data_IF_026281058859
#
_entry.id   IF_026281058859
#
_cell.length_a   1.000
_cell.length_b   1.000
_cell.length_c   1.000
_cell.angle_alpha   90.00
_cell.angle_beta   90.00
_cell.angle_gamma   90.00
#
_symmetry.space_group_name_H-M   'P 1'
#
loop_
_entity.id
_entity.type
_entity.pdbx_description
1 polymer ?
#
# COMPACT_ATOMS: atom_id res chain seq x y z
N UNK A 1 13.93 -18.01 1.51
CA UNK A 1 12.46 -17.38 2.02
C UNK A 1 12.78 -16.98 3.49
N UNK A 2 12.47 -15.67 4.24
CA UNK A 2 12.31 -15.05 5.00
C UNK A 2 11.20 -15.82 5.72
N UNK A 3 11.47 -16.11 7.04
CA UNK A 3 10.63 -17.10 7.74
C UNK A 3 10.10 -15.84 8.87
N UNK A 4 8.75 -15.15 8.12
CA UNK A 4 8.38 -14.23 9.25
C UNK A 4 6.87 -14.92 9.99
N UNK A 5 7.27 -14.41 11.20
CA UNK A 5 5.66 -15.13 12.29
C UNK A 5 4.54 -14.62 11.88
N UNK A 6 4.04 -13.42 11.17
CA UNK A 6 2.92 -12.63 11.36
C UNK A 6 2.86 -12.67 9.67
N UNK A 7 3.53 -12.85 8.53
CA UNK A 7 3.77 -12.48 7.33
C UNK A 7 3.55 -13.48 6.62
N UNK A 8 3.26 -13.90 5.31
CA UNK A 8 3.71 -14.83 4.78
C UNK A 8 4.43 -13.75 2.93
N UNK A 9 5.15 -14.36 2.61
CA UNK A 9 6.33 -13.27 1.54
C UNK A 9 6.91 -14.41 0.33
N UNK A 10 5.85 -13.87 -0.55
CA UNK A 10 6.20 -14.85 -1.74
C UNK A 10 6.69 -14.03 -2.94
N UNK A 11 7.71 -14.37 -3.70
CA UNK A 11 7.99 -14.05 -5.18
C UNK A 11 7.43 -14.91 -6.01
N UNK A 12 6.50 -13.97 -7.25
CA UNK A 12 6.41 -15.06 -8.45
C UNK A 12 5.98 -13.99 -9.55
N UNK A 13 6.43 -13.98 -10.51
CA UNK A 13 6.19 -13.75 -12.01
C UNK A 13 6.87 -11.65 -11.55
N UNK A 14 8.17 -11.80 -10.82
CA UNK A 14 8.46 -10.57 -10.25
C UNK A 14 7.61 -9.64 -9.53
N UNK A 15 6.47 -10.22 -8.66
CA UNK A 15 5.93 -9.73 -8.48
C UNK A 15 5.59 -10.44 -6.37
N UNK A 16 6.23 -9.42 -5.97
CA UNK A 16 6.05 -9.90 -4.53
C UNK A 16 4.83 -9.97 -3.66
N UNK A 17 4.36 -10.77 -2.95
CA UNK A 17 3.12 -10.92 -2.53
C UNK A 17 3.16 -10.88 -0.80
N UNK A 18 2.84 -10.12 0.00
CA UNK A 18 2.90 -9.75 1.23
C UNK A 18 1.36 -10.02 1.78
N UNK A 19 0.83 -11.49 2.17
CA UNK A 19 0.21 -11.86 2.93
C UNK A 19 0.36 -11.65 4.61
N UNK A 20 -0.99 -10.29 5.00
CA UNK A 20 -0.76 -10.40 6.56
C UNK A 20 -1.40 -11.77 6.83
N UNK A 21 -0.65 -12.41 8.08
CA UNK A 21 -1.30 -13.86 8.43
C UNK A 21 -1.14 -13.53 9.74
N UNK A 22 -2.06 -12.88 10.14
CA UNK A 22 -3.23 -13.53 11.64
C UNK A 22 -4.58 -13.46 11.25
N UNK A 23 -5.55 -14.62 10.85
CA UNK A 23 -6.68 -14.94 10.34
C UNK A 23 -8.17 -14.34 11.96
N UNK A 24 -7.12 -15.15 13.08
CA UNK A 24 -7.58 -15.56 13.76
C UNK A 24 -7.77 -14.10 14.74
N UNK A 25 -7.54 -12.55 14.09
CA UNK A 25 -7.20 -11.59 14.68
C UNK A 25 -7.32 -10.80 13.60
N UNK A 26 -8.28 -10.93 12.53
CA UNK A 26 -8.63 -10.43 11.03
C UNK A 26 -7.76 -9.66 11.17
N UNK A 27 -6.00 -10.39 10.79
CA UNK A 27 -5.29 -9.55 10.61
C UNK A 27 -4.61 -8.13 11.35
N UNK A 28 -5.23 -7.86 12.64
CA UNK A 28 -4.58 -6.78 13.43
C UNK A 28 -3.23 -6.51 13.75
N UNK A 29 -2.96 -5.41 13.55
CA UNK A 29 -1.35 -4.86 13.51
C UNK A 29 -1.04 -5.11 15.27
N UNK A 30 -0.42 -6.27 15.13
CA UNK A 30 -0.18 -7.06 17.15
C UNK A 30 0.98 -7.77 16.06
N UNK A 31 1.27 -8.34 17.52
CA UNK A 31 2.81 -9.23 17.52
C UNK A 31 3.96 -8.54 16.69
N UNK A 32 4.62 -9.63 15.93
CA UNK A 32 5.18 -8.71 15.14
C UNK A 32 5.15 -8.30 13.67
N UNK A 33 3.61 -8.53 13.08
CA UNK A 33 2.97 -7.87 12.15
C UNK A 33 3.82 -6.53 11.68
N UNK A 34 3.86 -6.27 12.03
CA UNK A 34 4.62 -4.53 11.71
C UNK A 34 5.77 -4.49 11.82
N UNK A 35 6.57 -5.41 12.52
CA UNK A 35 7.86 -6.00 12.04
C UNK A 35 8.25 -6.52 10.66
N UNK A 36 7.47 -7.20 10.76
CA UNK A 36 7.20 -8.60 9.51
C UNK A 36 7.29 -7.42 8.37
N UNK A 37 6.16 -6.72 8.41
CA UNK A 37 5.39 -6.20 7.26
C UNK A 37 6.83 -5.22 6.73
N UNK A 38 7.32 -4.24 7.41
CA UNK A 38 8.66 -3.50 7.32
C UNK A 38 9.84 -3.66 6.47
N UNK A 39 10.07 -5.03 7.78
CA UNK A 39 11.18 -5.73 6.86
C UNK A 39 10.60 -6.28 5.39
N UNK A 40 9.79 -6.99 5.20
CA UNK A 40 9.48 -7.14 3.62
C UNK A 40 8.92 -6.27 2.83
N UNK A 41 8.38 -5.38 3.13
CA UNK A 41 8.63 -3.91 1.91
C UNK A 41 10.28 -3.55 1.75
N UNK A 42 11.05 -3.35 2.86
CA UNK A 42 12.32 -3.12 2.33
C UNK A 42 13.35 -4.04 1.55
N UNK A 43 13.32 -5.35 2.29
CA UNK A 43 13.27 -6.81 0.88
C UNK A 43 12.86 -6.49 -0.41
N UNK A 44 11.65 -6.60 -0.82
CA UNK A 44 10.66 -6.17 -2.10
C UNK A 44 11.25 -5.04 -2.44
N UNK A 45 11.77 -4.08 -1.60
CA UNK A 45 12.43 -3.33 -2.73
C UNK A 45 13.50 -2.79 -2.95
N UNK A 46 14.55 -3.91 -2.12
CA UNK A 46 15.76 -3.97 -3.15
C UNK A 46 16.03 -5.25 -3.11
N UNK A 47 15.34 -6.24 -4.13
CA UNK A 47 14.79 -7.35 -4.86
C UNK A 47 15.29 -7.17 -6.01
N UNK A 48 16.18 -7.23 -6.75
CA UNK A 48 16.47 -6.45 -8.65
C UNK A 48 14.92 -7.50 -9.09
N UNK A 49 14.72 -9.00 -8.51
CA UNK A 49 13.61 -9.72 -9.16
C UNK A 49 12.49 -9.33 -8.96
N UNK A 50 12.32 -8.56 -8.36
CA UNK A 50 10.84 -7.82 -7.95
C UNK A 50 10.82 -6.49 -8.54
N UNK A 51 9.30 -6.09 -9.18
CA UNK A 51 8.55 -5.40 -9.65
C UNK A 51 7.79 -4.49 -9.49
N UNK A 52 6.99 -5.27 -8.68
CA UNK A 52 5.76 -4.84 -7.93
C UNK A 52 5.84 -5.71 -6.81
N UNK A 53 4.75 -4.70 -5.88
CA UNK A 53 4.62 -5.45 -4.37
C UNK A 53 2.63 -5.73 -4.71
N UNK A 54 2.57 -6.69 -3.83
CA UNK A 54 0.45 -6.97 -3.57
C UNK A 54 0.54 -7.11 -1.93
N UNK A 55 0.02 -6.27 -1.41
CA UNK A 55 -0.79 -6.49 -0.21
C UNK A 55 -1.87 -7.15 -0.03
N UNK A 56 -1.88 -8.04 0.88
CA UNK A 56 -3.38 -8.51 1.02
C UNK A 56 -3.61 -9.39 2.30
N UNK A 57 -4.60 -9.81 3.10
CA UNK A 57 -4.87 -10.16 4.25
C UNK A 57 -5.30 -12.12 3.95
N UNK A 58 -4.92 -12.73 5.02
CA UNK A 58 -4.86 -13.78 5.11
C UNK A 58 -6.32 -14.45 5.42
N UNK A 59 -7.78 -15.27 5.09
CA UNK A 59 -8.50 -15.40 5.46
C UNK A 59 -9.75 -14.44 5.22
N UNK A 60 -10.92 -13.79 6.44
CA UNK A 60 -12.08 -13.21 6.01
C UNK A 60 -11.54 -12.01 5.81
N UNK A 61 -10.55 -11.24 6.54
CA UNK A 61 -10.43 -9.73 6.55
C UNK A 61 -8.80 -9.31 6.06
N UNK A 62 -8.57 -7.94 5.38
CA UNK A 62 -7.56 -7.30 4.82
C UNK A 62 -6.58 -6.67 6.21
N UNK A 63 -7.25 -6.47 7.10
CA UNK A 63 -6.48 -5.88 8.15
C UNK A 63 -7.63 -5.45 9.25
N UNK A 64 -7.98 -5.56 10.66
CA UNK A 64 -9.05 -4.72 11.17
C UNK A 64 -8.37 -3.27 12.12
N UNK A 65 -6.59 -3.16 12.04
CA UNK A 65 -6.38 -2.11 12.74
C UNK A 65 -4.90 -2.75 13.94
N UNK A 66 -5.27 -1.20 14.67
CA UNK A 66 -4.81 -1.98 15.78
C UNK A 66 -5.00 -3.17 16.88
N UNK A 67 -4.59 -4.15 17.29
CA UNK A 67 -4.77 -5.07 18.11
C UNK A 67 -5.39 -4.75 19.25
N UNK A 68 -7.11 -4.51 19.46
CA UNK A 68 -7.39 -3.45 21.24
C UNK A 68 -6.84 -4.53 21.86
N UNK A 69 -6.92 -5.91 22.04
CA UNK A 69 -6.99 -6.56 23.19
C UNK A 69 -5.62 -6.32 23.74
N UNK A 70 -4.51 -6.51 22.79
CA UNK A 70 -2.65 -6.17 23.05
C UNK A 70 -3.17 -4.55 23.64
N UNK A 71 -3.70 -3.93 23.15
CA UNK A 71 -4.30 -2.05 23.72
C UNK A 71 -4.49 -2.27 25.35
N UNK A 72 -5.53 -3.08 25.30
CA UNK A 72 -5.79 -3.17 26.62
C UNK A 72 -5.12 -4.05 27.76
N UNK A 73 -4.40 -4.92 27.30
CA UNK A 73 -3.25 -5.47 28.03
C UNK A 73 -2.44 -4.29 28.48
N UNK A 74 -1.87 -3.96 27.31
CA UNK A 74 -0.97 -2.68 28.17
C UNK A 74 -1.54 -1.87 28.99
N UNK A 75 -2.48 -1.63 28.91
CA UNK A 75 -3.14 -0.16 29.78
C UNK A 75 -2.92 -0.63 31.28
N UNK A 76 -3.95 -2.34 31.35
CA UNK A 76 -3.75 -2.82 32.52
C UNK A 76 -2.22 -3.59 32.74
N UNK A 77 -1.34 -2.80 32.70
CA UNK A 77 -0.21 -3.35 33.36
C UNK A 77 0.44 -4.92 32.91
N UNK A 78 -0.71 -5.37 31.93
CA UNK A 78 -0.32 -7.11 31.96
C UNK A 78 0.74 -7.48 30.55
N UNK A 79 0.76 -5.94 29.78
CA UNK A 79 1.94 -6.08 28.90
C UNK A 79 3.76 -5.06 29.05
N UNK A 80 4.32 -5.83 28.44
CA UNK A 80 5.44 -4.44 28.90
C UNK A 80 5.24 -3.12 28.28
N UNK A 81 5.77 -2.12 28.73
CA UNK A 81 5.52 -0.50 28.04
C UNK A 81 6.40 -0.71 26.62
N UNK A 82 6.21 0.33 25.94
CA UNK A 82 6.05 0.41 24.69
C UNK A 82 7.84 0.93 24.90
N UNK A 83 8.72 0.10 23.76
CA UNK A 83 10.56 0.94 24.55
C UNK A 83 10.76 2.46 23.58
N UNK A 84 10.89 3.46 24.40
CA UNK A 84 10.97 5.20 23.92
C UNK A 84 11.14 4.97 22.31
N UNK A 85 11.95 4.42 21.89
CA UNK A 85 12.86 4.55 20.71
C UNK A 85 11.21 4.28 19.81
N UNK A 86 9.87 3.44 20.02
CA UNK A 86 8.45 3.53 19.25
C UNK A 86 7.71 4.65 19.98
N UNK A 87 8.04 5.55 20.57
CA UNK A 87 7.28 6.54 20.92
C UNK A 87 7.97 7.54 20.29
N UNK A 88 9.12 7.44 20.11
CA UNK A 88 9.59 8.93 19.25
C UNK A 88 9.34 8.58 17.56
N UNK A 89 9.86 7.58 16.99
CA UNK A 89 9.72 6.95 15.83
C UNK A 89 9.12 5.91 15.82
N UNK A 90 7.57 5.93 15.89
CA UNK A 90 6.69 4.55 15.58
C UNK A 90 7.23 3.74 14.14
N UNK A 91 7.16 2.50 14.52
CA UNK A 91 7.24 1.30 13.31
C UNK A 91 6.30 1.83 12.05
N UNK A 92 5.10 2.14 12.63
CA UNK A 92 3.85 2.48 11.61
C UNK A 92 4.15 3.61 10.83
N UNK A 93 5.02 4.76 11.29
CA UNK A 93 5.35 5.45 10.35
C UNK A 93 6.24 5.28 9.16
N UNK A 94 7.03 4.42 10.01
CA UNK A 94 8.36 3.79 8.83
C UNK A 94 7.78 3.23 7.98
N UNK A 95 7.25 1.89 8.17
CA UNK A 95 5.82 1.15 7.10
C UNK A 95 5.37 1.95 6.31
N UNK A 96 4.58 2.62 6.40
CA UNK A 96 4.25 3.80 5.63
C UNK A 96 5.16 4.31 4.55
N UNK A 97 5.88 5.26 5.49
CA UNK A 97 7.22 5.78 4.45
C UNK A 97 8.00 4.53 3.38
N UNK A 98 8.71 3.58 4.23
CA UNK A 98 8.61 2.85 3.48
C UNK A 98 8.42 2.11 1.95
N UNK A 99 6.95 2.33 2.34
CA UNK A 99 6.05 1.95 0.93
C UNK A 99 5.96 3.14 -0.15
N UNK A 100 5.46 4.11 0.82
CA UNK A 100 5.51 5.57 -0.07
C UNK A 100 7.01 5.50 -1.03
N UNK A 101 8.47 5.53 -0.16
CA UNK A 101 9.17 5.34 -0.74
C UNK A 101 10.04 4.37 -1.62
N UNK A 102 9.58 3.41 -1.32
CA UNK A 102 9.57 2.28 -2.33
C UNK A 102 9.62 2.28 -3.85
N UNK A 103 10.82 1.68 -4.08
CA UNK A 103 11.16 2.16 -5.75
C UNK A 103 10.41 1.03 -6.89
N UNK A 104 9.26 0.79 -6.17
CA UNK A 104 8.42 0.15 -6.80
C UNK A 104 6.74 0.19 -6.69
N UNK A 105 5.58 -0.23 -7.79
CA UNK A 105 4.35 0.01 -7.20
C UNK A 105 3.86 -0.75 -6.34
N UNK A 106 3.11 -0.13 -5.19
CA UNK A 106 2.27 -1.15 -4.51
C UNK A 106 0.83 -1.06 -4.19
N UNK A 107 0.22 -2.50 -4.56
CA UNK A 107 -0.97 -2.38 -5.18
C UNK A 107 -1.58 -3.12 -3.66
N UNK A 108 -2.41 -2.80 -3.36
CA UNK A 108 -3.47 -3.18 -1.58
C UNK A 108 -4.83 -4.50 -2.89
N UNK A 109 -4.83 -5.34 -2.86
CA UNK A 109 -5.80 -6.01 -2.65
C UNK A 109 -6.48 -6.44 -1.53
N UNK A 110 -7.22 -5.40 -1.07
CA UNK A 110 -8.36 -5.75 0.19
C UNK A 110 -9.85 -6.41 -0.18
N UNK A 111 -9.09 -7.71 0.22
CA UNK A 111 -10.16 -8.88 0.75
C UNK A 111 -11.19 -9.08 1.52
N UNK A 112 -11.18 -8.26 2.24
CA UNK A 112 -12.29 -8.20 3.63
C UNK A 112 -12.68 -6.79 4.45
N UNK A 113 -12.54 -7.02 5.30
CA UNK A 113 -13.09 -5.76 6.60
C UNK A 113 -11.24 -4.93 6.24
N UNK A 114 -11.48 -3.82 6.14
CA UNK A 114 -10.03 -3.03 6.40
C UNK A 114 -10.56 -1.65 6.98
N UNK A 115 -10.25 -2.07 9.03
CA UNK A 115 -10.65 -0.90 9.81
C UNK A 115 -9.37 -0.38 10.49
N UNK A 116 -9.70 1.56 10.54
CA UNK A 116 -8.69 2.04 11.22
C UNK A 116 -7.36 2.04 10.47
N UNK A 117 -6.29 1.59 11.18
CA UNK A 117 -5.16 1.62 10.89
C UNK A 117 -4.33 0.18 9.84
N UNK A 118 -5.85 -0.27 9.63
CA UNK A 118 -5.96 -1.30 8.52
C UNK A 118 -6.39 -0.64 7.03
N UNK A 119 -7.70 0.08 7.39
CA UNK A 119 -7.72 1.08 6.04
C UNK A 119 -6.58 1.88 5.54
N UNK A 120 -6.45 2.31 6.65
CA UNK A 120 -4.85 3.53 6.29
C UNK A 120 -4.13 2.86 5.81
N UNK A 121 -3.59 1.75 6.11
CA UNK A 121 -2.49 0.92 5.70
C UNK A 121 -2.67 0.66 3.99
N UNK A 122 -4.23 0.28 3.40
CA UNK A 122 -4.62 0.53 2.38
C UNK A 122 -4.45 1.50 1.63
N UNK A 123 -4.73 2.56 2.14
CA UNK A 123 -4.82 3.77 1.58
C UNK A 123 -3.21 4.32 1.41
N UNK A 124 -2.30 3.37 2.01
CA UNK A 124 -1.01 3.94 1.47
C UNK A 124 -0.26 3.27 0.64
N UNK A 125 -0.92 2.66 0.10
CA UNK A 125 -0.59 1.81 -0.88
C UNK A 125 -0.97 2.55 -2.46
N UNK A 126 -0.29 2.47 -3.48
CA UNK A 126 -0.39 3.38 -4.79
C UNK A 126 -1.63 2.99 -5.56
N UNK A 127 -2.11 2.09 -5.98
CA UNK A 127 -2.95 1.24 -6.25
C UNK A 127 -4.23 0.40 -5.40
N UNK A 128 -5.33 0.66 -5.34
CA UNK A 128 -6.24 -0.14 -4.31
C UNK A 128 -7.45 -1.00 -4.72
N UNK A 129 -7.27 -2.79 -5.71
CA UNK A 129 -8.58 -3.23 -5.47
C UNK A 129 -9.16 -4.16 -4.61
N UNK A 130 -10.45 -3.79 -4.35
CA UNK A 130 -11.50 -4.40 -3.12
C UNK A 130 -12.15 -5.71 -3.59
N UNK A 131 -12.20 -6.40 -3.05
CA UNK A 131 -13.26 -7.47 -3.12
C UNK A 131 -14.86 -6.96 -2.59
N UNK A 132 -15.64 -7.38 -3.13
CA UNK A 132 -17.56 -6.88 -2.77
C UNK A 132 -17.65 -7.03 -1.34
N UNK A 133 -16.84 -8.05 -0.47
CA UNK A 133 -16.96 -8.61 0.61
C UNK A 133 -15.92 -7.26 1.90
N UNK A 134 -15.43 -6.69 1.00
CA UNK A 134 -14.22 -5.52 1.83
C UNK A 134 -15.82 -4.31 2.29
N UNK A 135 -15.12 -3.86 3.87
CA UNK A 135 -15.81 -3.00 4.21
C UNK A 135 -14.56 -2.18 4.85
N UNK A 136 -14.64 -0.66 5.00
CA UNK A 136 -14.08 0.20 5.19
C UNK A 136 -14.12 0.98 6.36
N UNK A 137 -13.39 1.52 7.14
CA UNK A 137 -14.02 2.37 8.38
C UNK A 137 -12.63 3.15 8.98
N UNK A 138 -13.20 4.40 9.39
CA UNK A 138 -12.02 5.31 10.16
C UNK A 138 -12.79 5.00 11.51
N UNK A 139 -12.44 3.45 12.01
CA UNK A 139 -12.92 3.30 13.60
C UNK A 139 -12.37 4.00 14.80
N UNK A 140 -11.50 4.84 14.60
CA UNK A 140 -10.74 5.25 16.28
C UNK A 140 -11.39 6.11 16.60
N UNK A 141 -12.82 7.17 16.51
CA UNK A 141 -13.16 7.72 17.19
C UNK A 141 -14.22 7.22 17.83
N UNK A 142 -15.11 5.59 17.57
CA UNK A 142 -15.78 4.97 18.19
C UNK A 142 -15.26 4.25 19.40
N UNK A 143 -13.43 4.72 19.70
CA UNK A 143 -12.86 4.17 20.82
C UNK A 143 -12.02 5.66 21.25
N UNK A 144 -12.52 6.70 21.05
CA UNK A 144 -11.98 7.72 21.60
C UNK A 144 -10.46 8.05 21.20
N UNK A 145 -10.07 7.77 20.38
CA UNK A 145 -8.83 7.25 19.23
C UNK A 145 -8.62 8.79 18.57
N UNK A 146 -7.52 9.10 18.52
CA UNK A 146 -6.90 9.84 17.07
C UNK A 146 -6.82 8.82 15.92
N UNK A 147 -7.23 9.05 14.32
CA UNK A 147 -6.98 8.72 13.23
C UNK A 147 -4.94 8.95 13.17
N UNK A 148 -4.69 7.14 13.28
CA UNK A 148 -3.06 7.38 12.89
C UNK A 148 -2.67 6.38 11.39
N UNK A 149 -1.61 6.18 11.05
CA UNK A 149 -1.37 5.52 10.20
C UNK A 149 -1.63 6.19 8.95
N UNK A 150 -1.26 7.65 8.75
CA UNK A 150 -1.42 8.54 7.66
C UNK A 150 -2.93 8.82 7.27
N UNK A 151 -4.49 8.68 8.02
CA UNK A 151 -5.49 8.39 7.40
C UNK A 151 -6.11 9.67 7.25
N UNK A 152 -5.53 10.57 8.27
CA UNK A 152 -5.86 12.18 7.91
C UNK A 152 -5.01 12.78 6.79
N UNK A 153 -3.84 12.30 6.26
CA UNK A 153 -3.48 12.54 5.18
C UNK A 153 -3.83 12.39 3.54
N UNK A 154 -4.06 10.84 3.86
CA UNK A 154 -4.49 10.36 2.55
C UNK A 154 -6.41 10.52 2.21
N UNK A 155 -7.07 9.88 3.06
CA UNK A 155 -8.61 9.87 3.13
C UNK A 155 -8.79 11.71 2.43
N UNK A 156 -8.32 12.58 2.78
CA UNK A 156 -8.99 13.81 2.15
C UNK A 156 -8.56 14.47 0.75
N UNK A 157 -7.72 13.18 0.63
CA UNK A 157 -6.94 13.64 -0.57
C UNK A 157 -7.79 12.60 -2.50
N UNK A 158 -8.20 11.74 -1.64
CA UNK A 158 -9.33 10.77 -1.98
C UNK A 158 -10.54 11.02 -2.22
N UNK A 159 -11.07 11.43 -1.64
CA UNK A 159 -12.71 11.80 -0.95
C UNK A 159 -13.30 13.45 -1.06
N UNK A 160 -11.67 14.38 -0.80
CA UNK A 160 -12.08 15.47 -0.56
C UNK A 160 -12.17 15.92 1.43
N UNK A 161 -12.58 16.98 1.78
CA UNK A 161 -12.37 16.92 3.24
C UNK A 161 -13.63 16.80 3.53
N UNK A 162 -14.83 17.30 3.71
CA UNK A 162 -15.90 16.96 3.79
C UNK A 162 -16.53 15.31 4.07
N UNK A 163 -16.34 15.09 3.21
CA UNK A 163 -16.59 13.49 3.04
C UNK A 163 -15.49 12.63 4.14
N UNK A 164 -13.94 13.39 3.93
CA UNK A 164 -13.22 12.60 5.46
C UNK A 164 -13.70 13.13 6.33
N UNK A 165 -14.29 14.35 6.97
CA UNK A 165 -14.49 14.66 7.94
C UNK A 165 -16.03 14.03 8.56
N UNK A 166 -16.88 13.58 7.73
CA UNK A 166 -17.97 12.72 7.89
C UNK A 166 -17.22 11.26 7.92
N UNK A 167 -16.79 10.68 7.04
CA UNK A 167 -16.02 9.45 7.50
C UNK A 167 -15.28 8.70 8.95
N UNK A 168 -14.25 10.12 9.12
CA UNK A 168 -13.65 10.08 10.56
C UNK A 168 -14.57 10.28 11.74
N UNK A 169 -15.46 11.52 11.80
CA UNK A 169 -15.96 11.85 13.23
C UNK A 169 -16.97 10.56 13.15
N UNK A 170 -17.40 10.47 11.89
CA UNK A 170 -18.89 9.26 12.50
C UNK A 170 -18.47 7.85 12.75
N UNK A 171 -16.80 7.37 12.33
CA UNK A 171 -16.65 6.14 12.04
C UNK A 171 -17.14 4.97 11.13
N UNK A 172 -18.12 5.27 10.26
CA UNK A 172 -19.54 5.05 9.17
C UNK A 172 -18.59 3.73 8.87
N UNK A 173 -18.96 2.40 8.82
CA UNK A 173 -18.65 1.41 7.74
C UNK A 173 -19.53 2.02 6.42
N UNK A 174 -18.49 1.76 5.48
CA UNK A 174 -18.86 1.87 3.66
C UNK A 174 -18.47 1.02 3.43
N UNK A 175 -19.31 0.18 2.52
CA UNK A 175 -19.11 -0.83 1.19
C UNK A 175 -17.89 -0.74 0.27
N UNK A 176 -17.72 -1.61 -0.48
CA UNK A 176 -17.08 -1.91 -1.44
C UNK A 176 -17.28 -1.13 -2.64
N UNK A 177 -18.77 -1.03 -2.99
CA UNK A 177 -18.96 -0.08 -3.91
C UNK A 177 -19.18 1.56 -3.85
N UNK A 178 -19.67 1.47 -2.20
CA UNK A 178 -19.41 3.06 -1.80
C UNK A 178 -18.15 3.73 -1.98
N UNK A 179 -16.93 2.92 -1.50
CA UNK A 179 -15.56 2.79 -1.47
C UNK A 179 -15.63 3.22 -3.20
N UNK A 180 -15.75 2.73 -3.85
CA UNK A 180 -15.07 2.95 -5.46
C UNK A 180 -15.82 3.86 -6.11
N UNK A 181 -17.05 4.44 -5.66
CA UNK A 181 -17.82 5.83 -5.99
C UNK A 181 -17.25 6.73 -5.53
N UNK A 182 -16.49 6.67 -4.21
CA UNK A 182 -15.41 7.53 -3.23
C UNK A 182 -14.15 7.86 -3.74
N UNK A 183 -13.67 6.89 -5.37
CA UNK A 183 -12.70 7.00 -5.70
C UNK A 183 -11.57 6.05 -4.26
N UNK A 184 -11.88 5.44 -3.16
CA UNK A 184 -10.90 5.36 -1.86
C UNK A 184 -10.05 3.98 -3.03
N UNK A 185 -10.99 3.27 -3.46
CA UNK A 185 -9.98 2.01 -4.08
C UNK A 185 -10.71 2.36 -5.77
N UNK A 186 -10.10 1.54 -6.78
CA UNK A 186 -9.76 2.16 -8.29
C UNK A 186 -10.93 0.75 -9.00
N UNK A 187 -11.02 -0.48 -8.61
CA UNK A 187 -11.41 -1.32 -8.77
C UNK A 187 -12.38 -2.60 -7.88
N UNK A 188 -13.65 -3.28 -7.83
CA UNK A 188 -14.27 -3.93 -7.11
C UNK A 188 -14.57 -5.37 -7.99
N UNK A 189 -13.89 -6.41 -7.36
CA UNK A 189 -14.06 -7.73 -8.01
C UNK A 189 -15.46 -8.87 -6.56
N UNK A 190 -15.10 -9.99 -7.53
CA UNK A 190 -15.91 -10.85 -6.70
C UNK A 190 -14.74 -11.52 -5.94
N UNK A 191 -14.85 -12.23 -4.75
CA UNK A 191 -13.94 -12.80 -3.70
C UNK A 191 -12.90 -13.01 -4.26
N UNK A 192 -13.30 -14.44 -5.50
CA UNK A 192 -12.62 -15.34 -6.56
C UNK A 192 -11.88 -14.41 -7.18
N UNK A 193 -12.33 -13.69 -7.49
CA UNK A 193 -11.82 -13.00 -8.66
C UNK A 193 -10.38 -11.62 -8.05
N UNK A 194 -10.25 -11.33 -7.02
CA UNK A 194 -9.76 -10.42 -6.19
C UNK A 194 -8.05 -10.36 -6.35
N UNK A 195 -7.44 -12.00 -6.22
CA UNK A 195 -6.24 -11.83 -6.75
C UNK A 195 -6.07 -12.57 -8.17
N UNK A 196 -6.63 -12.92 -8.91
CA UNK A 196 -6.66 -12.63 -10.21
C UNK A 196 -6.26 -11.54 -11.06
N UNK A 197 -6.93 -10.56 -10.41
CA UNK A 197 -7.28 -9.35 -10.89
C UNK A 197 -5.85 -8.64 -10.46
N UNK A 198 -5.65 -8.40 -8.88
CA UNK A 198 -4.29 -7.96 -8.41
C UNK A 198 -3.16 -8.03 -9.55
N UNK A 199 -2.96 -9.77 -9.03
CA UNK A 199 -1.41 -10.46 -9.96
C UNK A 199 -1.88 -9.74 -12.04
N UNK A 200 -2.79 -9.91 -12.56
CA UNK A 200 -3.04 -9.39 -13.70
C UNK A 200 -2.08 -7.96 -13.98
N UNK A 201 -3.21 -7.09 -12.72
CA UNK A 201 -2.39 -5.97 -13.05
C UNK A 201 -1.15 -5.47 -12.68
N UNK A 202 -0.79 -6.01 -11.81
CA UNK A 202 0.74 -6.19 -11.47
C UNK A 202 1.67 -6.85 -12.58
N UNK A 203 1.62 -7.90 -13.39
CA UNK A 203 2.37 -8.09 -13.81
C UNK A 203 2.06 -7.26 -15.34
N UNK A 204 1.06 -6.57 -15.51
CA UNK A 204 1.07 -5.38 -16.67
C UNK A 204 2.05 -4.79 -16.31
N UNK A 205 2.28 -3.94 -14.85
CA UNK A 205 3.05 -2.74 -14.42
C UNK A 205 4.65 -3.69 -14.70
N UNK A 206 4.71 -5.09 -14.08
CA UNK A 206 5.55 -5.63 -13.95
C UNK A 206 6.39 -5.70 -15.58
N UNK A 207 5.96 -5.57 -16.48
CA UNK A 207 6.13 -5.67 -17.82
C UNK A 207 6.67 -4.34 -18.10
N UNK A 208 6.76 -3.18 -17.58
CA UNK A 208 6.58 -1.92 -18.02
C UNK A 208 8.08 -1.77 -17.57
N UNK A 209 8.77 0.09 -18.21
CA UNK A 209 10.41 0.04 -17.98
C UNK A 209 10.14 0.44 -16.20
N UNK A 210 11.10 -0.34 -15.73
CA UNK A 210 10.77 0.14 -14.14
C UNK A 210 11.68 1.16 -13.23
N UNK A 211 12.57 1.96 -14.53
CA UNK A 211 12.94 3.46 -14.00
C UNK A 211 12.15 3.88 -14.08
N UNK A 212 11.45 4.31 -15.46
CA UNK A 212 10.43 5.37 -15.72
C UNK A 212 9.60 4.97 -14.54
N UNK A 213 8.97 3.70 -14.19
CA UNK A 213 8.00 3.59 -13.49
C UNK A 213 8.42 3.77 -11.84
N UNK A 214 9.09 3.67 -11.85
CA UNK A 214 9.78 4.21 -10.66
C UNK A 214 10.33 5.71 -10.69
N UNK A 215 10.81 6.54 -11.65
CA UNK A 215 10.40 7.60 -11.59
C UNK A 215 9.05 8.83 -11.88
N UNK A 216 8.01 7.52 -11.91
CA UNK A 216 6.64 8.38 -12.46
C UNK A 216 6.07 8.49 -10.73
N UNK A 217 6.13 7.36 -9.97
CA UNK A 217 5.82 7.36 -8.85
C UNK A 217 6.33 8.47 -8.02
N UNK A 218 7.60 8.63 -8.08
CA UNK A 218 8.44 9.56 -7.09
C UNK A 218 7.94 11.11 -7.38
N UNK A 219 7.71 11.11 -8.85
CA UNK A 219 7.07 12.35 -8.83
C UNK A 219 5.70 12.58 -9.04
N UNK A 220 4.63 11.74 -9.03
CA UNK A 220 3.18 11.99 -8.43
C UNK A 220 3.60 12.34 -6.92
N UNK A 221 4.14 11.60 -6.03
CA UNK A 221 4.25 11.95 -4.77
C UNK A 221 5.10 13.57 -4.60
N UNK A 222 6.01 13.45 -5.24
CA UNK A 222 6.43 15.13 -5.41
C UNK A 222 5.82 15.83 -5.51
N UNK A 223 5.18 15.93 -6.52
CA UNK A 223 3.67 16.98 -6.93
C UNK A 223 2.37 17.23 -5.65
N UNK A 224 2.55 16.64 -4.49
CA UNK A 224 2.01 16.55 -3.54
C UNK A 224 2.28 18.24 -2.47
N UNK A 225 3.76 17.85 -2.59
CA UNK A 225 4.36 18.67 -2.01
C UNK A 225 5.60 19.67 -2.63
N UNK A 226 5.33 20.39 -3.63
CA UNK A 226 5.41 21.21 -4.51
C UNK A 226 4.59 21.78 -5.10
N UNK A 227 5.37 23.24 -6.01
CA UNK A 227 4.28 24.08 -6.91
C UNK A 227 4.53 23.36 -8.03
N UNK A 228 3.73 23.66 -8.90
CA UNK A 228 3.76 23.65 -10.80
C UNK A 228 5.47 23.71 -11.42
N UNK A 229 6.16 24.51 -10.99
CA UNK A 229 7.24 24.96 -11.08
C UNK A 229 8.92 23.44 -10.66
N UNK A 230 8.64 23.33 -9.61
CA UNK A 230 9.02 21.88 -9.22
C UNK A 230 8.80 21.35 -9.48
N UNK A 231 7.84 20.27 -9.80
CA UNK A 231 6.96 19.66 -10.52
C UNK A 231 8.10 19.13 -11.94
N UNK A 232 7.66 20.27 -12.57
CA UNK A 232 8.94 20.66 -14.14
C UNK A 232 9.53 20.21 -14.20
N UNK A 233 10.52 20.72 -12.97
CA UNK A 233 11.66 20.63 -12.74
C UNK A 233 12.00 19.40 -12.31
N UNK A 234 11.43 18.57 -12.06
CA UNK A 234 11.26 16.85 -11.25
C UNK A 234 11.55 16.10 -12.71
N UNK A 235 10.19 16.40 -13.36
CA UNK A 235 9.77 16.19 -14.54
C UNK A 235 10.84 15.97 -15.73
N UNK A 236 11.61 17.23 -15.97
CA UNK A 236 12.72 17.36 -16.83
C UNK A 236 13.88 16.33 -16.46
N UNK A 237 14.09 16.46 -14.96
CA UNK A 237 15.57 15.54 -14.63
C UNK A 237 14.80 14.16 -14.81
N UNK A 238 13.95 13.36 -14.60
CA UNK A 238 13.48 12.16 -14.58
C UNK A 238 13.14 11.98 -16.25
N UNK A 239 12.85 12.53 -16.97
CA UNK A 239 12.82 12.37 -18.65
C UNK A 239 14.23 11.97 -18.68
N UNK A 240 15.17 12.96 -18.48
CA UNK A 240 16.56 13.43 -19.35
C UNK A 240 17.01 12.05 -18.96
N UNK A 241 16.76 11.20 -17.28
CA UNK A 241 17.57 10.35 -16.77
C UNK A 241 16.68 8.87 -17.40
N UNK A 242 15.32 8.78 -18.26
CA UNK A 242 14.43 7.78 -18.90
C UNK A 242 15.64 7.80 -19.76
N UNK A 243 15.33 8.98 -20.91
CA UNK A 243 16.15 8.91 -22.65
C UNK A 243 17.36 8.11 -22.66
N UNK A 244 18.32 8.08 -21.60
CA UNK A 244 19.64 7.87 -21.78
C UNK A 244 19.45 5.95 -21.73
N UNK A 245 18.46 5.41 -20.97
CA UNK A 245 18.06 4.12 -20.45
C UNK A 245 17.92 3.27 -22.23
N UNK A 246 18.81 1.79 -21.82
CA UNK A 246 18.78 0.94 -23.02
C UNK A 246 17.03 0.50 -23.06
N UNK A 247 15.99 0.74 -22.07
CA UNK A 247 14.70 0.82 -22.07
C UNK A 247 14.14 2.00 -22.95
N UNK A 248 14.38 2.96 -22.86
CA UNK A 248 13.88 4.20 -23.85
C UNK A 248 13.96 3.71 -24.91
N UNK A 249 15.34 3.20 -25.59
CA UNK A 249 16.16 3.04 -26.83
C UNK A 249 15.04 1.54 -27.45
N UNK A 250 14.63 0.65 -26.78
CA UNK A 250 14.19 -0.35 -26.73
C UNK A 250 12.22 0.28 -27.19
N UNK A 251 11.84 0.83 -25.99
CA UNK A 251 10.13 1.50 -26.18
C UNK A 251 10.40 1.92 -27.64
N UNK A 252 11.30 2.99 -27.91
CA UNK A 252 10.71 3.62 -29.34
C UNK A 252 11.19 2.64 -30.38
N UNK A 253 12.29 2.23 -30.29
CA UNK A 253 12.29 0.95 -31.44
C UNK A 253 11.31 -0.16 -32.06
N UNK A 254 10.58 -0.65 -30.40
CA UNK A 254 9.15 -1.90 -30.39
C UNK A 254 8.16 -0.98 -31.02
N UNK A 255 7.97 0.43 -30.84
CA UNK A 255 7.24 1.07 -31.35
C UNK A 255 7.16 1.13 -32.50
N UNK A 256 8.13 1.61 -33.29
CA UNK A 256 8.44 1.80 -34.59
C UNK A 256 8.22 0.00 -35.61
N UNK A 257 8.47 -0.48 -35.02
CA UNK A 257 8.58 -2.31 -35.63
C UNK A 257 7.06 -2.71 -35.31
N UNK A 258 5.89 -2.16 -34.62
CA UNK A 258 5.24 -2.53 -34.04
C UNK A 258 4.75 -3.57 -33.44
N UNK A 259 5.90 -4.09 -32.06
CA UNK A 259 6.23 -5.12 -31.59
C UNK A 259 5.92 -4.65 -29.69
N UNK A 260 5.74 -6.04 -29.21
CA UNK A 260 5.57 -5.63 -27.64
C UNK A 260 7.19 -5.64 -27.50
N UNK A 261 7.16 -4.83 -26.57
CA UNK A 261 9.02 -4.21 -25.93
C UNK A 261 8.98 -5.29 -24.81
N UNK A 262 10.51 -5.03 -24.91
CA UNK A 262 11.47 -6.01 -23.60
C UNK A 262 12.44 -5.19 -22.89
N UNK A 263 11.27 -4.91 -21.60
CA UNK A 263 12.23 -4.01 -20.92
C UNK A 263 13.00 -4.48 -19.29
N UNK A 264 14.55 -4.15 -19.54
CA UNK A 264 15.29 -4.73 -18.42
C UNK A 264 15.63 -4.00 -17.82
N UNK A 265 15.38 -2.81 -17.06
CA UNK A 265 15.49 -2.00 -16.30
C UNK A 265 16.47 -0.79 -16.03
N UNK A 266 17.68 -0.97 -17.03
CA UNK A 266 18.95 -0.29 -16.99
C UNK A 266 19.02 0.27 -18.62
#
# INVERSE_FOLDING_TARGET
>A
MPDYKCLIYEVKDAVATLTLNRPERLNALGDTLRDDLYDAVLRASQDPDVRVLVVTGAGKGFCAGGDVKAMNDAKEGRAPARPLEDRVAPLRDRVLLAMRDAPKPVIAAVNGAAAGAGMNLALGCDIRLASTAAKFTQAFVKRGLHPDWGGTYFLPRLVGMAKACELIFTGEIIDAQEALRLGIVNAVHAPEELMPAAYELARKIASGPPVAIRLAKRALYHSEETDLRGALEFETFAQNVCSETEDAREGIRAFVEKRAPSFKGR
#
